data_IF_516647152443
#
_entry.id   IF_516647152443
#
_cell.length_a   1.000
_cell.length_b   1.000
_cell.length_c   1.000
_cell.angle_alpha   90.00
_cell.angle_beta   90.00
_cell.angle_gamma   90.00
#
_symmetry.space_group_name_H-M   'P 1'
#
loop_
_entity.id
_entity.type
_entity.pdbx_description
1 polymer ?
#
# COMPACT_ATOMS: atom_id res chain seq x y z
N UNK A 1 -5.58 -10.45 -18.69
CA UNK A 1 -5.27 -9.74 -17.43
C UNK A 1 -5.49 -10.07 -15.93
N UNK A 2 -4.50 -10.75 -15.33
CA UNK A 2 -4.49 -11.13 -14.33
C UNK A 2 -4.83 -9.80 -13.51
N UNK A 3 -5.68 -9.33 -12.37
CA UNK A 3 -5.82 -8.24 -11.35
C UNK A 3 -4.43 -8.43 -10.72
N UNK A 4 -3.22 -6.78 -11.40
CA UNK A 4 -1.88 -6.89 -11.05
C UNK A 4 -1.68 -6.36 -9.72
N UNK A 5 -2.10 -7.24 -8.62
CA UNK A 5 -1.30 -6.70 -7.21
C UNK A 5 -0.19 -5.74 -7.06
N UNK A 6 1.02 -6.14 -8.24
CA UNK A 6 1.67 -5.24 -8.64
C UNK A 6 1.38 -3.79 -8.98
N UNK A 7 0.14 -3.63 -9.80
CA UNK A 7 -0.09 -2.07 -9.91
C UNK A 7 -0.96 -1.11 -8.70
N UNK A 8 -1.29 -2.00 -8.07
CA UNK A 8 -2.01 -1.73 -6.49
C UNK A 8 -0.62 -0.94 -5.34
N UNK A 9 0.60 -1.95 -5.36
CA UNK A 9 1.57 -1.92 -4.98
C UNK A 9 2.14 -0.53 -5.12
N UNK A 10 2.24 -0.05 -7.03
CA UNK A 10 3.00 1.05 -7.57
C UNK A 10 1.87 1.84 -7.11
N UNK A 11 0.63 1.63 -6.86
CA UNK A 11 -0.12 3.04 -6.70
C UNK A 11 -0.26 3.84 -5.31
N UNK A 12 0.24 2.44 -4.22
CA UNK A 12 0.83 2.71 -3.24
C UNK A 12 2.31 3.89 -3.15
N UNK A 13 2.41 3.75 -3.88
CA UNK A 13 3.95 4.48 -4.19
C UNK A 13 5.46 3.47 -3.70
N UNK A 14 5.11 1.97 -3.53
CA UNK A 14 6.02 1.22 -3.29
C UNK A 14 6.68 0.58 -4.69
N UNK A 15 8.00 0.74 -4.28
CA UNK A 15 8.98 0.44 -5.83
C UNK A 15 9.61 -0.73 -5.73
N UNK A 16 9.94 -1.10 -4.23
CA UNK A 16 11.56 -2.26 -3.91
C UNK A 16 11.00 -2.62 -2.40
N UNK A 17 11.22 -4.21 -2.23
CA UNK A 17 11.44 -4.54 -0.95
C UNK A 17 11.75 -3.63 0.17
N UNK A 18 11.17 -3.54 1.46
CA UNK A 18 11.42 -2.77 2.44
C UNK A 18 11.56 -1.53 2.50
N UNK A 19 10.51 -1.06 0.98
CA UNK A 19 10.38 0.40 0.70
C UNK A 19 9.26 1.00 1.88
N UNK A 20 9.60 1.91 2.51
CA UNK A 20 8.23 2.48 3.46
C UNK A 20 8.11 3.76 2.73
N UNK A 21 6.78 4.42 2.76
CA UNK A 21 6.13 5.34 2.41
C UNK A 21 4.89 5.80 3.40
N UNK A 22 4.95 6.80 3.76
CA UNK A 22 3.92 7.51 4.19
C UNK A 22 2.84 8.20 3.08
N UNK A 23 1.41 7.44 3.32
CA UNK A 23 0.30 8.15 3.41
C UNK A 23 -0.95 8.71 4.43
N UNK A 24 -1.38 9.43 3.44
CA UNK A 24 -2.67 9.87 4.20
C UNK A 24 -3.90 8.99 4.20
N UNK A 25 -4.49 8.78 5.41
CA UNK A 25 -5.53 7.75 5.89
C UNK A 25 -6.99 8.40 5.34
N UNK A 26 -7.17 8.23 4.05
CA UNK A 26 -8.33 8.27 3.42
C UNK A 26 -8.90 6.70 3.03
N UNK A 27 -10.01 7.03 3.09
CA UNK A 27 -11.38 5.49 2.47
C UNK A 27 -10.44 4.74 1.28
N UNK A 28 -9.94 5.62 0.40
CA UNK A 28 -8.75 5.18 -0.89
C UNK A 28 -7.79 4.24 -0.33
N UNK A 29 -6.80 4.87 -0.20
CA UNK A 29 -5.89 4.49 0.65
C UNK A 29 -6.25 3.12 1.87
N UNK A 30 -7.23 3.01 2.57
CA UNK A 30 -7.55 2.07 3.02
C UNK A 30 -7.81 0.54 2.29
N UNK A 31 -8.89 1.02 1.22
CA UNK A 31 -8.99 0.03 0.12
C UNK A 31 -8.01 -0.40 -0.12
N UNK A 32 -6.94 0.11 -1.08
CA UNK A 32 -5.89 -0.38 -1.70
C UNK A 32 -5.00 -1.29 -0.62
N UNK A 33 -4.87 -0.70 1.01
CA UNK A 33 -4.13 -1.53 1.40
C UNK A 33 -4.51 -3.05 1.69
N UNK A 34 -5.94 -2.83 2.23
CA UNK A 34 -6.83 -4.06 2.41
C UNK A 34 -6.74 -5.11 1.10
N UNK A 35 -6.67 -4.44 0.08
CA UNK A 35 -6.95 -5.57 -1.24
C UNK A 35 -5.43 -6.28 -1.29
N UNK A 36 -4.28 -5.67 -0.34
CA UNK A 36 -2.98 -6.03 -0.67
C UNK A 36 -2.78 -6.67 0.68
N UNK A 37 -3.44 -6.81 1.86
CA UNK A 37 -3.26 -6.26 3.36
C UNK A 37 -1.89 -7.53 3.58
N UNK A 38 -2.29 -8.65 2.64
CA UNK A 38 -1.25 -9.98 3.11
C UNK A 38 0.17 -9.59 2.54
N UNK A 39 0.54 -8.73 1.96
CA UNK A 39 2.37 -8.33 1.52
C UNK A 39 2.18 -7.19 2.27
N UNK A 40 1.54 -6.23 3.32
CA UNK A 40 2.03 -5.32 3.47
C UNK A 40 2.21 -5.04 5.30
N UNK A 41 3.40 -4.31 5.68
CA UNK A 41 3.24 -4.35 7.10
C UNK A 41 2.60 -2.64 7.17
N UNK A 42 1.71 -2.23 8.19
CA UNK A 42 1.21 -1.46 8.44
C UNK A 42 1.08 -0.56 9.79
N UNK A 43 1.91 0.69 9.56
CA UNK A 43 2.15 1.34 11.13
C UNK A 43 1.74 2.83 10.94
N UNK A 44 1.04 2.68 11.81
CA UNK A 44 1.09 4.87 12.02
C UNK A 44 2.12 5.28 12.49
N UNK A 45 1.97 6.33 11.48
CA UNK A 45 3.37 7.38 11.40
C UNK A 45 2.82 8.78 12.79
N UNK A 46 3.37 8.86 14.10
CA UNK A 46 3.33 9.31 15.19
C UNK A 46 4.11 10.47 13.86
N UNK A 47 2.99 11.51 13.93
CA UNK A 47 3.10 13.03 13.00
C UNK A 47 2.48 13.84 13.97
#
# INVERSE_FOLDING_TARGET
>A
KKPDHRDTVRGLGLKWRNHTVELQDTPETRGMINKIGYMLWVAEAKG
#
